data_IF_171109683285
#
_entry.id   IF_171109683285
#
_cell.length_a   1.000
_cell.length_b   1.000
_cell.length_c   1.000
_cell.angle_alpha   90.00
_cell.angle_beta   90.00
_cell.angle_gamma   90.00
#
_symmetry.space_group_name_H-M   'P 1'
#
loop_
_entity.id
_entity.type
_entity.pdbx_description
1 polymer ?
#
# COMPACT_ATOMS: atom_id res chain seq x y z
N UNK A 1 -12.70 -32.54 3.66
CA UNK A 1 -12.72 -31.06 3.98
C UNK A 1 -12.24 -29.88 2.94
N UNK A 2 -13.08 -29.46 2.56
CA UNK A 2 -12.78 -28.55 1.30
C UNK A 2 -11.38 -27.36 1.27
N UNK A 3 -10.25 -27.75 1.16
CA UNK A 3 -9.55 -26.21 1.56
C UNK A 3 -10.05 -24.85 0.95
N UNK A 4 -10.76 -23.90 1.35
CA UNK A 4 -11.16 -23.11 1.17
C UNK A 4 -9.95 -22.22 0.46
N UNK A 5 -9.64 -22.38 -0.85
CA UNK A 5 -8.75 -21.62 -2.02
C UNK A 5 -9.14 -20.18 -1.71
N UNK A 6 -8.02 -19.25 -0.63
CA UNK A 6 -8.83 -18.16 -1.08
C UNK A 6 -8.84 -17.20 -1.88
N UNK A 7 -9.68 -16.69 -2.44
CA UNK A 7 -9.90 -15.97 -3.62
C UNK A 7 -9.00 -14.93 -3.69
N UNK A 8 -8.18 -14.95 -4.84
CA UNK A 8 -6.88 -14.31 -5.47
C UNK A 8 -7.13 -12.73 -4.82
N UNK A 9 -8.02 -12.03 -5.55
CA UNK A 9 -8.53 -10.76 -5.06
C UNK A 9 -8.08 -10.63 -3.81
N UNK A 10 -8.93 -11.14 -2.23
CA UNK A 10 -8.94 -11.29 -0.50
C UNK A 10 -7.16 -11.28 -0.60
N UNK A 11 -6.19 -12.43 -1.02
CA UNK A 11 -5.08 -12.37 -1.31
C UNK A 11 -4.36 -10.85 -1.53
N UNK A 12 -4.60 -10.42 -2.18
CA UNK A 12 -4.29 -8.85 -2.88
C UNK A 12 -4.15 -7.83 -2.04
N UNK A 13 -5.89 -7.96 -2.01
CA UNK A 13 -6.65 -6.67 -0.48
C UNK A 13 -5.67 -6.70 0.74
N UNK A 14 -5.65 -8.23 1.00
CA UNK A 14 -4.95 -8.26 2.64
C UNK A 14 -3.41 -7.95 2.36
N UNK A 15 -2.70 -8.32 1.41
CA UNK A 15 -1.26 -7.64 1.23
C UNK A 15 -1.03 -6.32 0.99
N UNK A 16 -2.44 -5.13 0.54
CA UNK A 16 -2.04 -3.67 0.99
C UNK A 16 -2.46 -3.99 1.83
N UNK A 17 -3.56 -4.08 2.47
CA UNK A 17 -3.68 -3.45 3.65
C UNK A 17 -2.83 -4.17 4.83
N UNK A 18 -1.91 -5.43 4.65
CA UNK A 18 -1.27 -5.72 5.53
C UNK A 18 0.49 -4.82 5.30
N UNK A 19 0.47 -4.06 4.66
CA UNK A 19 1.54 -3.16 4.17
C UNK A 19 1.08 -1.92 4.91
N UNK A 20 0.26 -1.17 4.84
CA UNK A 20 -0.11 -0.31 5.42
C UNK A 20 -0.12 -0.02 6.59
N UNK A 21 -0.52 -1.39 7.13
CA UNK A 21 -0.76 -1.21 8.79
C UNK A 21 1.04 -1.08 9.53
N UNK A 22 1.72 -2.05 8.13
CA UNK A 22 3.04 -2.54 9.04
C UNK A 22 4.10 -1.38 8.81
N UNK A 23 3.58 -0.02 7.60
CA UNK A 23 4.04 1.12 7.34
C UNK A 23 3.72 2.33 8.55
N UNK A 24 2.46 1.95 8.95
CA UNK A 24 2.01 2.64 9.84
C UNK A 24 2.64 2.48 11.39
N UNK A 25 2.80 1.15 11.83
CA UNK A 25 3.21 0.74 12.76
C UNK A 25 4.95 1.24 13.04
N UNK A 26 5.37 1.32 11.66
CA UNK A 26 6.68 1.79 11.54
C UNK A 26 6.82 3.01 12.06
N UNK A 27 6.09 3.48 11.17
CA UNK A 27 6.59 5.29 11.31
C UNK A 27 5.68 5.90 12.86
N UNK A 28 4.71 4.83 13.59
CA UNK A 28 4.40 5.49 14.80
C UNK A 28 5.52 5.41 15.62
N UNK A 29 6.32 4.14 15.18
CA UNK A 29 7.31 3.53 16.49
C UNK A 29 8.59 4.61 16.49
N UNK A 30 8.98 5.05 14.50
CA UNK A 30 9.92 6.25 14.97
C UNK A 30 9.48 7.50 15.66
N UNK A 31 8.17 8.08 15.20
CA UNK A 31 8.01 9.52 15.80
C UNK A 31 8.11 9.10 17.46
N UNK A 32 7.37 7.98 17.94
CA UNK A 32 7.28 7.33 19.47
C UNK A 32 8.99 7.86 19.68
N UNK A 33 9.90 7.68 19.23
CA UNK A 33 11.59 7.57 19.72
C UNK A 33 11.68 8.74 19.23
N UNK A 34 11.48 9.52 18.20
CA UNK A 34 11.75 11.06 18.36
C UNK A 34 11.60 11.48 18.83
N UNK A 35 9.94 11.19 19.64
CA UNK A 35 9.57 12.15 20.70
C UNK A 35 10.45 12.08 21.87
N UNK A 36 11.12 10.62 22.09
CA UNK A 36 11.63 10.32 23.58
C UNK A 36 12.82 10.74 23.45
N UNK A 37 13.29 10.94 22.37
CA UNK A 37 14.88 12.09 22.03
C UNK A 37 14.68 13.68 22.26
N UNK A 38 13.88 14.00 22.54
CA UNK A 38 13.34 15.30 22.29
C UNK A 38 12.83 16.35 21.40
N UNK A 39 12.69 15.51 20.15
CA UNK A 39 11.49 16.65 18.85
C UNK A 39 10.18 16.56 19.01
N UNK A 40 9.92 17.24 19.35
CA UNK A 40 8.27 17.62 19.75
C UNK A 40 7.43 18.41 19.12
N UNK A 41 7.82 19.21 18.02
CA UNK A 41 6.40 20.14 17.23
C UNK A 41 6.71 19.23 15.80
N UNK A 42 7.21 18.88 15.15
CA UNK A 42 7.61 18.51 13.88
C UNK A 42 6.24 16.93 13.52
N UNK A 43 6.36 16.27 14.89
CA UNK A 43 6.31 14.93 14.56
C UNK A 43 4.85 14.50 14.43
N UNK A 44 4.45 15.32 14.80
CA UNK A 44 2.37 15.51 15.31
C UNK A 44 2.02 15.63 13.98
N UNK A 45 2.87 16.54 12.98
CA UNK A 45 2.41 16.59 11.35
C UNK A 45 2.67 16.00 10.54
N UNK A 46 4.00 14.92 10.91
CA UNK A 46 4.32 13.43 10.45
C UNK A 46 3.30 12.76 9.94
N UNK A 47 2.70 12.79 11.38
CA UNK A 47 1.55 11.26 11.65
C UNK A 47 0.15 11.88 11.02
N UNK A 48 0.23 12.86 10.92
CA UNK A 48 -0.95 13.50 10.34
C UNK A 48 -0.83 13.07 8.64
N UNK A 49 0.58 14.35 8.26
CA UNK A 49 0.45 13.94 6.68
C UNK A 49 0.64 12.14 6.42
N UNK A 50 1.19 11.56 7.18
CA UNK A 50 1.19 9.99 6.95
C UNK A 50 -0.34 9.48 6.72
N UNK A 51 -0.76 9.77 7.74
CA UNK A 51 -1.80 9.05 7.59
C UNK A 51 -2.73 9.78 6.88
N UNK A 52 -3.37 11.02 6.32
CA UNK A 52 -4.06 10.96 5.11
C UNK A 52 -3.48 10.92 3.82
N UNK A 53 -2.31 10.75 3.34
CA UNK A 53 -1.52 9.81 2.24
C UNK A 53 -2.15 8.54 2.32
N UNK A 54 -1.91 7.82 3.68
CA UNK A 54 -2.14 6.44 3.58
C UNK A 54 -3.38 6.45 3.05
N UNK A 55 -4.42 7.16 3.36
CA UNK A 55 -5.86 6.87 3.57
C UNK A 55 -6.51 6.79 1.72
N UNK A 56 -5.56 8.03 1.16
CA UNK A 56 -5.70 8.42 -0.22
C UNK A 56 -5.38 6.47 -0.97
N UNK A 57 -4.32 6.22 -0.44
CA UNK A 57 -2.93 5.03 -1.15
C UNK A 57 -4.57 3.98 -0.97
N UNK A 58 -4.95 3.42 0.10
CA UNK A 58 -5.66 2.51 0.58
C UNK A 58 -7.44 2.85 0.19
N UNK A 59 -8.01 3.84 -0.06
CA UNK A 59 -8.87 3.93 -1.53
C UNK A 59 -8.31 3.68 -2.26
N UNK A 60 -7.67 4.18 -3.18
CA UNK A 60 -7.17 3.35 -4.61
C UNK A 60 -6.99 2.27 -4.40
N UNK A 61 -6.10 1.69 -3.85
CA UNK A 61 -5.61 0.58 -3.65
C UNK A 61 -6.79 -0.72 -3.72
N UNK A 62 -7.51 -0.27 -2.70
CA UNK A 62 -8.67 -1.20 -2.57
C UNK A 62 -9.82 -0.92 -2.98
N UNK A 63 -10.29 0.21 -4.02
CA UNK A 63 -11.33 0.54 -4.81
C UNK A 63 -10.77 -0.72 -5.95
N UNK A 64 -9.60 -0.41 -6.61
CA UNK A 64 -8.62 -0.76 -7.90
C UNK A 64 -8.65 -2.51 -7.77
N UNK A 65 -8.63 -3.24 -6.54
CA UNK A 65 -8.27 -4.33 -6.31
C UNK A 65 -9.73 -5.33 -5.76
N UNK A 66 -10.75 -4.60 -5.48
CA UNK A 66 -12.02 -5.18 -5.86
C UNK A 66 -12.46 -4.69 -7.06
N UNK A 67 -12.15 -3.91 -7.76
CA UNK A 67 -13.11 -4.00 -9.34
C UNK A 67 -13.13 -5.43 -9.80
N UNK A 68 -14.37 -5.72 -10.74
CA UNK A 68 -14.59 -6.96 -11.40
C UNK A 68 -13.88 -6.44 -12.40
N UNK A 69 -13.13 -7.80 -13.15
CA UNK A 69 -12.39 -7.82 -14.05
C UNK A 69 -13.30 -7.92 -15.60
N UNK A 70 -14.82 -7.79 -15.43
CA UNK A 70 -15.56 -7.88 -16.23
C UNK A 70 -16.15 -7.20 -17.17
N UNK A 71 -15.88 -6.79 -18.42
CA UNK A 71 -15.40 -5.67 -19.70
C UNK A 71 -13.74 -5.12 -19.31
N UNK A 72 -13.81 -4.51 -20.01
CA UNK A 72 -12.65 -3.85 -20.78
C UNK A 72 -12.07 -2.33 -20.09
N UNK A 73 -13.24 -1.55 -19.61
CA UNK A 73 -12.90 -0.40 -19.29
C UNK A 73 -13.07 -0.66 -17.60
N UNK A 74 -13.94 -1.28 -17.00
CA UNK A 74 -13.62 -2.16 -15.35
C UNK A 74 -11.92 -2.42 -15.08
N UNK A 75 -11.65 -2.86 -16.11
CA UNK A 75 -10.40 -3.74 -15.85
C UNK A 75 -9.46 -2.74 -16.24
N UNK A 76 -9.42 -1.99 -17.00
CA UNK A 76 -8.40 -0.78 -17.22
C UNK A 76 -8.59 0.01 -16.24
N UNK A 77 -9.62 0.85 -15.24
CA UNK A 77 -9.82 1.58 -14.38
C UNK A 77 -9.39 0.35 -13.26
N UNK A 78 -9.85 -0.06 -13.13
CA UNK A 78 -9.15 -1.10 -11.66
C UNK A 78 -7.42 -1.52 -11.76
N UNK A 79 -6.71 -1.20 -13.27
CA UNK A 79 -5.42 -1.33 -13.36
C UNK A 79 -5.01 0.10 -12.73
N UNK A 80 -5.55 0.93 -13.43
CA UNK A 80 -4.97 2.38 -13.24
C UNK A 80 -5.38 3.02 -11.91
N UNK A 81 -6.39 2.63 -11.08
CA UNK A 81 -6.24 3.00 -9.85
C UNK A 81 -4.79 1.93 -8.94
N UNK A 82 -4.99 1.08 -9.05
CA UNK A 82 -3.66 0.32 -8.84
C UNK A 82 -2.22 1.11 -8.90
N UNK A 83 -2.30 1.27 -10.12
CA UNK A 83 -1.29 1.78 -10.87
C UNK A 83 -0.75 3.41 -9.64
N UNK A 84 -2.12 4.32 -10.01
CA UNK A 84 -2.17 5.61 -9.22
C UNK A 84 -1.41 5.31 -7.84
N UNK A 85 -2.08 4.07 -7.01
CA UNK A 85 -2.01 3.50 -5.06
C UNK A 85 -0.65 3.70 -5.21
N UNK A 86 0.02 2.49 -6.08
CA UNK A 86 1.52 2.35 -6.12
C UNK A 86 2.64 3.72 -6.60
N UNK A 87 2.16 4.30 -7.47
CA UNK A 87 2.73 5.53 -7.68
C UNK A 87 2.58 6.71 -6.67
N UNK A 88 2.06 6.60 -5.89
CA UNK A 88 1.43 7.86 -5.25
C UNK A 88 1.99 7.17 -4.01
N UNK A 89 2.26 5.98 -3.00
CA UNK A 89 2.97 4.87 -2.14
C UNK A 89 4.29 5.21 -2.07
N UNK A 90 5.32 5.10 -4.18
CA UNK A 90 6.44 5.36 -4.05
C UNK A 90 7.11 6.58 -3.64
N UNK A 91 6.51 7.82 -3.90
CA UNK A 91 6.28 9.11 -3.64
C UNK A 91 6.57 9.86 -2.77
N UNK A 92 4.99 8.77 -1.74
CA UNK A 92 5.39 8.97 -0.26
C UNK A 92 6.60 8.33 0.88
N UNK A 93 6.76 6.84 0.18
CA UNK A 93 8.10 6.61 0.31
C UNK A 93 9.77 7.56 -0.06
N UNK A 94 9.46 8.06 -0.71
CA UNK A 94 10.63 9.10 -1.58
C UNK A 94 10.57 10.38 -0.55
N UNK A 95 9.58 10.33 0.25
CA UNK A 95 8.91 11.95 0.81
C UNK A 95 10.27 11.30 2.31
N UNK A 96 10.08 10.18 2.48
CA UNK A 96 11.00 9.90 4.08
C UNK A 96 12.34 8.78 3.83
N UNK A 97 13.20 10.00 2.63
CA UNK A 97 14.61 9.60 2.26
C UNK A 97 14.93 10.25 2.97
N UNK A 98 15.00 10.34 4.50
CA UNK A 98 15.79 10.98 5.26
C UNK A 98 16.31 10.34 6.59
N UNK A 99 17.35 10.50 7.41
CA UNK A 99 18.20 9.72 8.18
C UNK A 99 17.43 9.33 9.84
N UNK A 100 16.34 9.93 9.67
CA UNK A 100 16.05 9.28 10.91
C UNK A 100 14.60 8.76 10.32
N UNK A 101 14.06 8.19 8.97
CA UNK A 101 13.01 7.58 8.78
C UNK A 101 13.35 6.71 7.62
N UNK A 102 14.29 6.33 7.12
CA UNK A 102 14.79 5.75 6.81
C UNK A 102 13.98 3.91 6.56
N UNK A 103 13.54 3.63 7.69
CA UNK A 103 13.18 2.61 8.48
C UNK A 103 11.70 2.86 7.32
N UNK A 104 10.95 3.88 8.04
CA UNK A 104 9.34 3.83 7.52
C UNK A 104 9.54 4.15 5.90
N UNK A 105 10.57 4.67 5.26
CA UNK A 105 10.60 4.47 3.93
C UNK A 105 10.56 3.18 3.36
N UNK A 106 11.27 2.64 3.66
CA UNK A 106 11.32 1.09 3.69
C UNK A 106 9.85 0.22 3.42
N UNK A 107 9.52 0.75 4.25
CA UNK A 107 8.35 0.07 5.17
C UNK A 107 6.95 0.77 3.91
N UNK A 108 6.76 1.29 3.54
CA UNK A 108 6.19 2.37 2.22
C UNK A 108 6.52 1.97 1.02
N UNK A 109 7.54 1.28 0.95
CA UNK A 109 7.95 0.47 -0.64
C UNK A 109 7.51 -0.68 -0.34
N UNK A 110 6.88 -1.39 0.54
CA UNK A 110 5.63 -2.81 0.70
C UNK A 110 4.89 -2.28 -0.44
N UNK A 111 4.03 -1.00 -0.37
CA UNK A 111 3.16 -1.38 -0.86
C UNK A 111 2.86 -0.66 -2.30
N UNK A 112 4.13 -0.50 -3.27
CA UNK A 112 3.98 -0.64 -4.66
C UNK A 112 4.31 -1.82 -4.82
N UNK A 113 5.10 -2.54 -4.16
CA UNK A 113 5.09 -4.25 -4.50
C UNK A 113 3.85 -4.95 -4.27
N UNK A 114 2.71 -4.79 -3.00
CA UNK A 114 1.54 -5.10 -3.22
C UNK A 114 0.67 -5.38 -4.17
N UNK A 115 0.87 -3.64 -4.54
CA UNK A 115 -0.02 -3.09 -6.03
C UNK A 115 0.32 -3.67 -7.17
N UNK A 116 1.85 -4.21 -7.11
CA UNK A 116 2.61 -4.33 -8.56
C UNK A 116 2.21 -5.84 -8.52
N UNK A 117 2.19 -6.76 -7.63
CA UNK A 117 1.57 -8.36 -7.28
C UNK A 117 -0.06 -8.20 -7.77
N UNK A 118 -0.78 -7.21 -6.92
CA UNK A 118 -2.35 -7.07 -7.36
C UNK A 118 -2.44 -6.88 -9.06
N UNK A 119 -2.07 -5.91 -10.21
CA UNK A 119 -2.12 -5.87 -11.60
C UNK A 119 -1.18 -7.07 -12.15
N UNK A 120 -0.28 -7.92 -11.49
CA UNK A 120 0.33 -8.66 -12.38
C UNK A 120 -0.49 -10.06 -12.51
N UNK A 121 -1.33 -10.29 -11.33
CA UNK A 121 -2.53 -10.81 -11.28
C UNK A 121 -3.69 -11.17 -12.05
N UNK A 122 -3.88 -9.66 -12.40
CA UNK A 122 -4.89 -9.14 -13.33
C UNK A 122 -4.87 -9.33 -14.76
N UNK A 123 -3.40 -9.10 -15.08
CA UNK A 123 -3.13 -9.29 -16.21
C UNK A 123 -3.98 -10.57 -17.14
N UNK A 124 -4.09 -10.87 -18.47
CA UNK A 124 -4.50 -11.89 -19.13
C UNK A 124 -3.44 -12.64 -19.37
N UNK A 125 -3.31 -14.13 -18.52
CA UNK A 125 -1.83 -14.84 -19.44
C UNK A 125 -1.75 -15.58 -17.93
N UNK A 126 -1.91 -14.89 -16.36
CA UNK A 126 -1.66 -15.44 -14.96
C UNK A 126 -2.03 -16.24 -14.55
N UNK A 127 -3.76 -16.87 -15.35
CA UNK A 127 -4.70 -17.77 -14.62
C UNK A 127 -4.08 -19.36 -15.77
N UNK A 128 -2.99 -19.57 -16.15
CA UNK A 128 -2.73 -20.66 -17.55
C UNK A 128 -1.84 -21.47 -16.73
N UNK A 129 -1.89 -21.54 -15.50
CA UNK A 129 -0.23 -22.67 -15.46
C UNK A 129 -0.53 -23.25 -13.95
N UNK A 130 -1.64 -23.48 -13.44
CA UNK A 130 -2.10 -24.66 -12.41
C UNK A 130 -2.85 -25.16 -12.79
#
# INVERSE_FOLDING_TARGET
MRIFKPMPRLQAVLAIIGSLIIAHKVLVWIVDRNITNGMDATEADVLVFAFVHSVFIFLFAVTGALLPCRGLILRVLGCTLLGLAGLYALVLAASWLYPNYYVAAAAFFLVPIACAYSLWRRLPGSEGSG
#
